data_IF_919626111575
#
_entry.id   IF_919626111575
#
_cell.length_a   1.000
_cell.length_b   1.000
_cell.length_c   1.000
_cell.angle_alpha   90.00
_cell.angle_beta   90.00
_cell.angle_gamma   90.00
#
_symmetry.space_group_name_H-M   'P 1'
#
loop_
_entity.id
_entity.type
_entity.pdbx_description
1 polymer ?
#
# COMPACT_ATOMS: atom_id res chain seq x y z
N UNK A 1 -13.19 4.22 9.76
CA UNK A 1 -12.43 4.59 10.96
C UNK A 1 -12.69 5.78 11.23
N UNK A 2 -12.37 6.72 12.47
CA UNK A 2 -12.09 7.56 12.85
C UNK A 2 -11.20 8.60 12.02
N UNK A 3 -11.88 10.03 12.21
CA UNK A 3 -10.49 10.87 11.06
C UNK A 3 -9.04 11.10 11.44
N UNK A 4 -8.40 10.91 10.70
CA UNK A 4 -7.28 11.06 11.12
C UNK A 4 -6.42 11.22 9.83
N UNK A 5 -4.94 11.84 9.97
CA UNK A 5 -3.93 12.21 8.94
C UNK A 5 -3.06 11.38 8.81
N UNK A 6 -2.65 10.57 9.40
CA UNK A 6 -1.59 9.53 9.15
C UNK A 6 -2.11 7.50 9.13
N UNK A 7 -2.27 6.92 8.25
CA UNK A 7 -2.16 5.88 8.58
C UNK A 7 -0.98 5.17 8.41
N UNK A 8 -0.91 3.81 9.01
CA UNK A 8 0.56 2.84 9.30
C UNK A 8 -0.24 1.67 9.70
N UNK A 9 0.38 0.65 8.51
CA UNK A 9 0.14 -0.84 8.37
C UNK A 9 1.44 -1.38 8.23
N UNK A 10 1.78 -1.88 9.70
CA UNK A 10 3.45 -2.56 9.60
C UNK A 10 3.60 -4.42 9.28
N UNK A 11 1.84 -4.47 9.02
CA UNK A 11 1.66 -6.15 8.29
C UNK A 11 0.72 -5.80 7.06
N UNK A 12 1.52 -5.12 5.79
CA UNK A 12 0.67 -5.11 4.40
C UNK A 12 0.33 -6.07 3.74
N UNK A 13 0.42 -7.07 4.28
CA UNK A 13 -0.24 -8.38 3.29
C UNK A 13 -1.12 -8.38 1.74
N UNK A 14 -1.79 -8.32 1.41
CA UNK A 14 -2.75 -7.72 0.56
C UNK A 14 -2.84 -6.21 0.45
N UNK A 15 -2.65 -5.61 1.22
CA UNK A 15 -3.31 -3.86 1.21
C UNK A 15 -5.16 -3.81 1.55
N UNK A 16 -5.82 -5.11 1.12
CA UNK A 16 -7.30 -4.92 1.58
C UNK A 16 -7.58 -3.65 2.52
N UNK A 17 -7.29 -3.48 3.65
CA UNK A 17 -7.43 -2.46 4.55
C UNK A 17 -7.30 -0.90 3.75
N UNK A 18 -5.90 -0.89 3.79
CA UNK A 18 -5.38 0.40 2.82
C UNK A 18 -6.45 1.02 1.49
N UNK A 19 -6.70 -0.06 0.31
CA UNK A 19 -7.22 0.13 -0.68
C UNK A 19 -9.16 -0.08 -0.53
N UNK A 20 -9.31 -0.35 0.89
CA UNK A 20 -10.95 -0.09 1.42
C UNK A 20 -11.55 1.18 2.28
N UNK A 21 -10.63 1.45 2.84
CA UNK A 21 -10.76 2.69 3.33
C UNK A 21 -10.53 4.33 3.30
N UNK A 22 -11.44 5.05 3.60
CA UNK A 22 -10.77 6.77 3.27
C UNK A 22 -9.39 6.64 2.82
N UNK A 23 -8.94 7.68 1.93
CA UNK A 23 -7.96 8.30 1.84
C UNK A 23 -7.44 8.80 3.26
N UNK A 24 -6.16 8.68 3.43
CA UNK A 24 -5.53 9.59 4.68
C UNK A 24 -4.30 10.73 3.95
N UNK A 25 -4.48 11.62 4.54
CA UNK A 25 -3.00 12.68 4.23
C UNK A 25 -1.42 11.82 3.82
N UNK A 26 -1.62 10.88 4.73
CA UNK A 26 0.00 10.56 5.01
C UNK A 26 -0.45 8.99 5.00
N UNK A 27 -0.16 7.95 4.16
CA UNK A 27 0.08 6.28 4.03
C UNK A 27 1.12 5.92 3.82
N UNK A 28 1.94 4.94 5.36
CA UNK A 28 2.90 4.25 5.05
C UNK A 28 2.76 2.21 5.53
N UNK A 29 3.20 1.72 4.38
CA UNK A 29 3.01 0.57 4.79
C UNK A 29 3.99 -0.17 4.86
N UNK A 30 4.20 -1.11 5.20
CA UNK A 30 5.49 -2.14 5.32
C UNK A 30 5.52 -3.39 5.30
N UNK A 31 6.46 -4.88 5.07
CA UNK A 31 5.54 -6.27 4.98
C UNK A 31 7.13 -6.81 5.57
N UNK A 32 7.13 -7.83 5.90
CA UNK A 32 8.53 -8.26 5.96
C UNK A 32 8.93 -9.15 5.36
N UNK A 33 7.46 -9.53 4.25
CA UNK A 33 8.11 -10.27 2.83
C UNK A 33 8.35 -9.06 1.73
N UNK A 34 10.29 -9.26 1.67
CA UNK A 34 10.71 -8.56 0.44
C UNK A 34 9.83 -8.78 -0.84
N UNK A 35 9.11 -9.63 -0.91
CA UNK A 35 8.64 -9.75 -2.32
C UNK A 35 6.84 -8.91 -2.53
N UNK A 36 6.69 -8.85 -1.33
CA UNK A 36 5.20 -8.47 -1.12
C UNK A 36 5.50 -6.56 -0.89
N UNK A 37 6.55 -6.63 -0.67
CA UNK A 37 7.50 -4.72 -0.82
C UNK A 37 7.71 -4.99 -1.90
N UNK A 38 8.39 -5.40 -2.93
CA UNK A 38 8.79 -5.36 -4.27
C UNK A 38 7.50 -5.26 -5.05
N UNK A 39 6.62 -5.91 -5.04
CA UNK A 39 5.45 -6.58 -5.85
C UNK A 39 4.68 -4.46 -6.03
N UNK A 40 4.29 -4.83 -4.79
CA UNK A 40 3.75 -3.22 -4.79
C UNK A 40 4.50 -1.56 -5.38
N UNK A 41 5.84 -2.22 -5.03
CA UNK A 41 6.68 -0.75 -5.61
C UNK A 41 6.59 -0.61 -7.32
N UNK A 42 7.13 -2.14 -7.66
CA UNK A 42 7.39 -2.33 -8.95
C UNK A 42 5.79 -1.66 -9.56
N UNK A 43 4.70 -2.57 -9.45
CA UNK A 43 3.38 -1.60 -9.29
C UNK A 43 3.23 -0.15 -9.61
N UNK A 44 3.64 0.16 -8.45
CA UNK A 44 3.60 2.04 -8.53
C UNK A 44 4.30 2.64 -9.59
N UNK A 45 5.87 2.08 -9.78
CA UNK A 45 6.79 2.20 -10.49
C UNK A 45 6.91 2.36 -12.23
N UNK A 46 6.68 1.18 -12.25
CA UNK A 46 6.46 0.69 -13.61
C UNK A 46 4.87 0.43 -14.07
N UNK A 47 4.14 1.05 -13.62
CA UNK A 47 2.58 0.56 -14.26
C UNK A 47 2.50 0.54 -15.57
N UNK A 48 2.60 1.24 -16.45
CA UNK A 48 2.71 1.56 -17.71
C UNK A 48 3.25 0.04 -18.59
N UNK A 49 4.14 -0.29 -17.71
CA UNK A 49 4.75 -1.65 -18.51
C UNK A 49 4.10 -2.66 -18.02
N UNK A 50 3.37 -2.81 -17.36
CA UNK A 50 2.74 -4.13 -16.63
C UNK A 50 1.22 -4.16 -17.32
N UNK A 51 0.45 -3.10 -17.80
CA UNK A 51 -0.85 -2.92 -18.26
C UNK A 51 -0.84 -3.82 -19.82
N UNK A 52 0.36 -4.34 -20.62
CA UNK A 52 0.02 -4.87 -21.69
C UNK A 52 -0.41 -6.37 -21.77
#
# INVERSE_FOLDING_TARGET
MPDHKTYLEPFFGSGAFLFNKGRSKNETVNDIDGNVVNLFRVIRERRNELLN
#
